data_IF_624157578065
#
_entry.id   IF_624157578065
#
_cell.length_a   1.000
_cell.length_b   1.000
_cell.length_c   1.000
_cell.angle_alpha   90.00
_cell.angle_beta   90.00
_cell.angle_gamma   90.00
#
_symmetry.space_group_name_H-M   'P 1'
#
loop_
_entity.id
_entity.type
_entity.pdbx_description
1 polymer ?
#
# COMPACT_ATOMS: atom_id res chain seq x y z
N UNK A 1 -13.46 -55.89 -30.69
CA UNK A 1 -14.22 -55.69 -31.87
C UNK A 1 -14.18 -54.40 -32.38
N UNK A 2 -13.08 -54.02 -33.62
CA UNK A 2 -13.09 -53.43 -34.55
C UNK A 2 -13.48 -52.53 -34.75
N UNK A 3 -12.91 -51.28 -34.99
CA UNK A 3 -12.15 -51.38 -36.26
C UNK A 3 -12.45 -49.42 -37.03
N UNK A 4 -11.62 -48.98 -37.69
CA UNK A 4 -10.68 -48.86 -38.54
C UNK A 4 -11.00 -47.36 -38.88
N UNK A 5 -9.36 -46.85 -39.15
CA UNK A 5 -8.67 -46.76 -40.39
C UNK A 5 -9.17 -46.17 -41.46
N UNK A 6 -9.14 -45.24 -42.43
CA UNK A 6 -8.29 -44.74 -43.16
C UNK A 6 -8.21 -43.57 -44.28
N UNK A 7 -7.30 -42.52 -44.21
CA UNK A 7 -6.30 -42.72 -45.00
C UNK A 7 -6.62 -42.15 -46.51
N UNK A 8 -5.37 -40.74 -46.51
CA UNK A 8 -4.71 -40.85 -48.36
C UNK A 8 -5.62 -39.67 -48.96
N UNK A 9 -4.94 -38.75 -49.57
CA UNK A 9 -3.63 -38.62 -50.39
C UNK A 9 -3.70 -37.20 -51.19
N UNK A 10 -2.31 -36.73 -50.80
CA UNK A 10 -1.55 -36.33 -52.43
C UNK A 10 -1.44 -35.51 -53.34
N UNK A 11 -0.76 -34.75 -53.63
CA UNK A 11 0.05 -34.57 -55.20
C UNK A 11 -0.18 -32.88 -55.57
N UNK A 12 0.83 -32.50 -55.45
CA UNK A 12 1.45 -32.09 -56.36
C UNK A 12 1.31 -30.98 -58.12
N UNK A 13 1.97 -30.33 -58.22
CA UNK A 13 2.77 -29.61 -59.41
C UNK A 13 2.71 -28.17 -59.71
N UNK A 14 4.28 -27.90 -59.58
CA UNK A 14 4.84 -27.24 -60.30
C UNK A 14 4.56 -26.57 -61.95
N UNK A 15 5.07 -24.96 -61.76
CA UNK A 15 5.31 -24.45 -62.97
C UNK A 15 5.81 -23.35 -62.96
N UNK A 16 6.85 -23.47 -63.47
CA UNK A 16 8.31 -22.80 -63.57
C UNK A 16 7.89 -21.14 -64.74
N UNK A 17 8.70 -20.35 -64.27
CA UNK A 17 9.08 -19.05 -65.80
C UNK A 17 8.39 -17.71 -66.11
N UNK A 18 9.07 -16.94 -65.87
CA UNK A 18 10.17 -16.43 -66.97
C UNK A 18 10.41 -14.85 -66.84
N UNK A 19 11.77 -14.79 -66.81
CA UNK A 19 12.11 -12.84 -66.57
C UNK A 19 12.08 -12.20 -67.75
N UNK A 20 11.80 -11.49 -67.43
CA UNK A 20 12.20 -9.67 -67.99
C UNK A 20 12.56 -8.67 -67.92
N UNK A 21 13.90 -8.14 -67.75
CA UNK A 21 14.19 -7.30 -67.43
C UNK A 21 13.42 -5.77 -68.66
N UNK A 22 12.95 -4.51 -68.24
CA UNK A 22 13.46 -2.97 -68.58
C UNK A 22 13.62 -2.18 -67.84
N UNK A 23 14.59 -1.10 -68.10
CA UNK A 23 14.65 0.23 -68.03
C UNK A 23 14.03 1.01 -66.55
N UNK A 24 15.24 2.05 -66.70
CA UNK A 24 15.26 2.92 -65.62
C UNK A 24 14.40 4.25 -66.19
N UNK A 25 13.73 4.56 -65.29
CA UNK A 25 13.69 6.36 -65.37
C UNK A 25 13.72 7.03 -64.14
N UNK A 26 14.55 7.92 -63.91
CA UNK A 26 14.89 9.11 -62.65
C UNK A 26 14.18 10.02 -62.67
N UNK A 27 13.10 10.22 -61.37
CA UNK A 27 12.36 11.14 -61.07
C UNK A 27 13.10 11.62 -59.70
N UNK A 28 13.15 12.95 -59.15
CA UNK A 28 13.88 13.57 -58.14
C UNK A 28 12.95 13.52 -57.23
N UNK A 29 13.30 13.00 -55.90
CA UNK A 29 12.81 13.40 -54.58
C UNK A 29 12.16 14.76 -53.99
N UNK A 30 11.58 14.53 -53.03
CA UNK A 30 11.37 15.82 -52.75
C UNK A 30 11.73 15.72 -51.43
N UNK A 31 11.78 16.72 -50.73
CA UNK A 31 12.41 17.58 -49.84
C UNK A 31 11.95 16.44 -48.47
N UNK A 32 12.13 15.79 -47.63
CA UNK A 32 11.98 15.57 -46.24
C UNK A 32 12.29 16.58 -45.50
N UNK A 33 11.16 17.04 -45.03
CA UNK A 33 11.33 18.22 -43.61
C UNK A 33 11.20 17.22 -42.52
N UNK A 34 11.93 17.19 -41.52
CA UNK A 34 12.49 16.57 -40.18
C UNK A 34 10.78 16.22 -39.66
N UNK A 35 10.38 15.47 -39.48
CA UNK A 35 9.20 14.84 -38.39
C UNK A 35 9.88 15.72 -36.82
N UNK A 36 9.29 16.42 -36.66
CA UNK A 36 8.97 16.43 -34.82
C UNK A 36 8.17 15.03 -34.40
N UNK A 37 9.34 14.23 -34.05
CA UNK A 37 8.69 13.14 -33.20
C UNK A 37 7.51 13.86 -31.90
N UNK A 38 6.95 13.41 -31.57
CA UNK A 38 5.87 13.90 -30.09
C UNK A 38 6.52 13.43 -29.46
N UNK A 39 7.00 14.52 -28.14
CA UNK A 39 7.48 14.78 -26.87
C UNK A 39 6.63 13.36 -26.13
N UNK A 40 7.21 12.39 -25.86
CA UNK A 40 6.64 11.24 -24.87
C UNK A 40 7.15 11.39 -23.32
N UNK A 41 6.50 12.53 -22.95
CA UNK A 41 6.90 12.83 -21.54
C UNK A 41 5.76 13.03 -20.88
N UNK A 42 5.24 11.95 -20.11
CA UNK A 42 4.19 12.33 -18.80
C UNK A 42 2.93 11.82 -18.98
N UNK A 43 2.59 10.62 -18.79
CA UNK A 43 1.34 9.97 -18.28
C UNK A 43 1.11 9.75 -16.56
N UNK A 44 2.24 9.69 -15.77
CA UNK A 44 2.53 9.17 -15.03
C UNK A 44 2.09 10.74 -13.55
N UNK A 45 1.88 12.06 -13.76
CA UNK A 45 1.20 13.45 -13.19
C UNK A 45 0.53 13.30 -13.04
N UNK A 46 -0.32 13.44 -14.52
CA UNK A 46 -1.81 13.76 -14.71
C UNK A 46 -2.89 12.82 -14.08
N UNK A 47 -2.38 11.36 -13.48
CA UNK A 47 -3.37 10.76 -13.13
C UNK A 47 -3.89 10.76 -11.95
N UNK A 48 -2.87 11.55 -11.01
CA UNK A 48 -3.27 11.67 -9.43
C UNK A 48 -4.22 12.71 -9.42
N UNK A 49 -4.84 13.75 -10.33
CA UNK A 49 -5.53 14.75 -10.31
C UNK A 49 -7.06 14.17 -10.19
N UNK A 50 -7.25 13.42 -10.98
CA UNK A 50 -8.60 13.03 -11.41
C UNK A 50 -9.02 12.01 -10.18
N UNK A 51 -8.82 11.92 -8.90
CA UNK A 51 -9.47 11.46 -7.84
C UNK A 51 -10.78 12.60 -6.91
N UNK A 52 -11.66 12.67 -7.21
CA UNK A 52 -12.59 12.98 -5.94
C UNK A 52 -13.30 12.36 -5.08
N UNK A 53 -12.70 12.85 -3.71
CA UNK A 53 -13.15 12.18 -2.30
C UNK A 53 -14.36 13.21 -2.37
N UNK A 54 -15.22 12.37 -1.66
CA UNK A 54 -16.28 12.73 -0.85
C UNK A 54 -17.20 12.10 0.37
N UNK A 55 -17.81 12.81 1.43
CA UNK A 55 -18.74 11.45 2.42
C UNK A 55 -19.47 10.99 1.33
N UNK A 56 -19.68 10.07 2.07
CA UNK A 56 -21.14 8.66 1.55
C UNK A 56 -22.24 8.95 2.76
N UNK A 57 -23.03 9.32 2.60
CA UNK A 57 -24.38 9.08 2.75
C UNK A 57 -25.84 8.08 2.71
N UNK A 58 -25.62 7.29 1.70
CA UNK A 58 -26.78 6.23 0.85
C UNK A 58 -26.38 5.38 1.41
N UNK A 59 -27.47 4.21 1.17
CA UNK A 59 -27.54 2.35 1.24
C UNK A 59 -27.04 2.23 0.19
N UNK A 60 -26.88 2.83 -1.09
CA UNK A 60 -26.32 2.35 -2.07
C UNK A 60 -24.97 3.01 -2.90
N UNK A 61 -24.16 3.95 -1.77
CA UNK A 61 -22.88 3.93 -1.77
C UNK A 61 -22.14 3.16 -0.52
N UNK A 62 -23.32 2.56 0.38
CA UNK A 62 -22.82 1.63 1.48
C UNK A 62 -22.65 0.20 0.85
N UNK A 63 -23.62 -0.27 -0.14
CA UNK A 63 -23.23 -1.36 -1.06
C UNK A 63 -21.83 -1.03 -1.88
N UNK A 64 -21.38 -0.54 -2.59
CA UNK A 64 -20.83 -0.26 -3.56
C UNK A 64 -19.27 -0.45 -2.59
N UNK A 65 -19.12 0.38 -1.16
CA UNK A 65 -17.76 0.31 -0.56
C UNK A 65 -17.48 -1.29 -0.15
N UNK A 66 -19.20 -1.80 0.04
CA UNK A 66 -18.77 -3.50 0.55
C UNK A 66 -18.90 -4.38 -0.59
N UNK A 67 -18.57 -3.92 -1.68
CA UNK A 67 -18.34 -4.45 -3.12
C UNK A 67 -17.00 -4.26 -3.08
N UNK A 68 -16.61 -3.10 -2.88
CA UNK A 68 -14.94 -2.66 -3.18
C UNK A 68 -14.26 -3.11 -2.46
N UNK A 69 -14.20 -3.49 -0.59
CA UNK A 69 -13.79 -4.42 0.21
C UNK A 69 -13.62 -5.69 0.06
N UNK A 70 -15.31 -6.06 -0.19
CA UNK A 70 -14.89 -7.75 -1.26
C UNK A 70 -13.86 -7.98 -1.98
N UNK A 71 -13.72 -6.74 -2.68
CA UNK A 71 -12.37 -7.19 -4.20
C UNK A 71 -11.13 -6.95 -3.56
N UNK A 72 -10.65 -6.02 -2.72
CA UNK A 72 -10.05 -6.24 -2.16
C UNK A 72 -9.64 -6.86 -1.11
N UNK A 73 -10.12 -7.44 -0.26
CA UNK A 73 -10.23 -8.07 0.85
C UNK A 73 -11.23 -9.46 0.62
N UNK A 74 -10.61 -10.60 -0.50
CA UNK A 74 -11.64 -11.49 -0.72
C UNK A 74 -12.13 -12.10 0.78
N UNK A 75 -13.52 -12.06 0.81
CA UNK A 75 -14.49 -12.87 1.94
C UNK A 75 -13.86 -14.43 2.36
N UNK A 76 -13.20 -14.70 3.43
CA UNK A 76 -13.83 -16.17 3.92
C UNK A 76 -14.46 -16.63 4.30
N UNK A 77 -14.85 -17.93 4.08
CA UNK A 77 -15.99 -18.50 4.90
C UNK A 77 -16.34 -18.42 6.31
N UNK A 78 -17.23 -17.53 7.13
CA UNK A 78 -17.69 -17.55 8.09
C UNK A 78 -17.05 -16.59 8.86
N UNK A 79 -16.74 -15.59 7.63
CA UNK A 79 -16.05 -13.98 8.13
C UNK A 79 -16.93 -13.15 7.52
N UNK A 80 -16.96 -11.95 7.60
CA UNK A 80 -18.04 -11.05 7.33
C UNK A 80 -17.17 -9.55 6.44
N UNK A 81 -17.69 -8.66 6.13
CA UNK A 81 -16.92 -7.62 5.24
C UNK A 81 -16.25 -7.32 7.21
N UNK A 82 -15.08 -6.32 6.33
CA UNK A 82 -14.16 -5.84 7.42
C UNK A 82 -14.61 -4.59 7.93
N UNK A 83 -16.03 -4.07 7.52
CA UNK A 83 -17.09 -3.57 8.00
C UNK A 83 -18.53 -3.46 6.98
N UNK A 84 -19.98 -4.20 7.60
CA UNK A 84 -20.85 -4.30 7.72
C UNK A 84 -21.73 -2.88 6.85
N UNK A 85 -22.47 -2.99 6.52
CA UNK A 85 -23.34 -2.07 5.72
C UNK A 85 -24.09 -1.10 6.72
N UNK A 86 -24.28 -2.21 8.01
CA UNK A 86 -25.45 -1.18 8.71
C UNK A 86 -24.06 -0.81 9.75
N UNK A 87 -22.90 -1.01 9.91
CA UNK A 87 -22.06 -0.28 10.84
C UNK A 87 -21.92 1.50 9.66
N UNK A 88 -21.58 0.47 8.47
CA UNK A 88 -21.35 1.78 8.24
C UNK A 88 -22.73 3.35 7.70
N UNK A 89 -23.98 2.62 8.11
CA UNK A 89 -24.73 3.31 8.29
C UNK A 89 -24.62 4.10 9.25
N UNK A 90 -24.78 3.52 10.15
CA UNK A 90 -24.69 3.49 11.65
C UNK A 90 -23.25 4.98 11.89
N UNK A 91 -22.04 4.89 11.41
CA UNK A 91 -21.35 5.69 11.80
C UNK A 91 -21.56 7.18 10.95
N UNK A 92 -21.99 6.59 9.57
CA UNK A 92 -22.18 8.19 8.59
C UNK A 92 -23.27 9.00 9.55
N UNK A 93 -24.59 8.43 10.25
CA UNK A 93 -25.79 8.81 10.88
C UNK A 93 -25.42 9.56 11.96
N UNK A 94 -24.47 8.68 12.79
CA UNK A 94 -23.62 9.49 14.16
C UNK A 94 -22.26 10.05 13.82
N UNK A 95 -22.26 11.01 12.54
CA UNK A 95 -21.57 12.32 12.44
C UNK A 95 -20.37 11.85 12.44
N UNK A 96 -19.65 10.39 12.20
CA UNK A 96 -18.29 10.03 11.68
C UNK A 96 -18.17 9.85 10.58
N UNK A 97 -16.62 9.76 9.91
CA UNK A 97 -16.27 10.10 8.95
C UNK A 97 -16.71 8.54 8.01
N UNK A 98 -17.11 8.66 7.14
CA UNK A 98 -17.76 7.41 5.78
C UNK A 98 -17.26 8.16 4.75
N UNK A 99 -16.01 8.12 3.49
CA UNK A 99 -15.58 8.79 2.19
C UNK A 99 -15.34 7.64 1.80
N UNK A 100 -15.69 8.22 0.02
CA UNK A 100 -15.33 7.17 -1.27
C UNK A 100 -14.80 8.23 -1.86
N UNK A 101 -13.45 7.62 -2.56
CA UNK A 101 -12.45 8.25 -3.81
C UNK A 101 -12.80 7.86 -5.00
N UNK A 102 -13.60 8.46 -5.96
CA UNK A 102 -14.55 8.30 -7.13
C UNK A 102 -13.17 8.42 -8.58
N UNK A 103 -12.97 7.98 -9.60
CA UNK A 103 -12.51 8.27 -10.69
C UNK A 103 -13.70 8.16 -11.58
N UNK A 104 -13.52 8.79 -12.73
CA UNK A 104 -14.65 8.48 -14.05
C UNK A 104 -16.08 8.08 -13.37
N UNK A 105 -16.63 8.79 -12.02
CA UNK A 105 -17.83 8.14 -11.71
C UNK A 105 -17.83 6.95 -10.63
N UNK A 106 -16.45 6.05 -11.28
CA UNK A 106 -16.02 4.87 -10.13
C UNK A 106 -15.71 4.74 -9.13
N UNK A 107 -16.51 4.11 -8.10
CA UNK A 107 -15.44 3.90 -6.81
C UNK A 107 -14.68 3.38 -6.60
N UNK A 108 -13.09 3.98 -6.43
CA UNK A 108 -12.15 3.18 -6.32
C UNK A 108 -11.43 3.04 -4.97
N UNK A 109 -11.85 3.75 -4.24
CA UNK A 109 -11.10 3.46 -2.37
C UNK A 109 -12.83 3.95 -1.76
N UNK A 110 -12.22 3.44 -0.10
CA UNK A 110 -12.74 3.99 0.24
C UNK A 110 -12.48 4.22 1.80
N UNK A 111 -12.97 4.57 2.96
CA UNK A 111 -12.23 4.96 3.84
C UNK A 111 -13.15 5.10 5.12
N UNK A 112 -13.03 4.67 6.73
CA UNK A 112 -13.97 4.72 7.53
C UNK A 112 -13.44 5.07 8.64
N UNK A 113 -13.57 5.82 9.33
CA UNK A 113 -13.30 6.36 10.47
C UNK A 113 -14.45 6.84 11.75
N UNK A 114 -13.67 6.92 12.79
CA UNK A 114 -14.31 7.01 14.20
C UNK A 114 -13.79 7.75 15.06
N UNK A 115 -14.66 8.82 15.89
CA UNK A 115 -13.95 9.52 16.89
C UNK A 115 -13.62 8.75 18.40
N UNK A 116 -12.37 9.09 18.01
CA UNK A 116 -11.69 8.18 19.33
C UNK A 116 -11.01 8.92 20.38
N UNK A 117 -10.53 8.19 21.76
CA UNK A 117 -9.93 8.81 22.57
C UNK A 117 -8.28 9.84 22.23
N UNK A 118 -7.63 10.94 23.19
CA UNK A 118 -8.82 11.82 23.94
C UNK A 118 -10.02 12.37 22.99
N UNK A 119 -11.77 12.14 23.51
CA UNK A 119 -12.68 12.26 23.04
C UNK A 119 -12.52 14.21 22.72
N UNK A 120 -12.81 14.93 21.01
CA UNK A 120 -12.87 16.08 20.79
C UNK A 120 -11.46 16.05 20.22
N UNK A 121 -10.49 15.15 20.17
CA UNK A 121 -8.94 15.83 19.76
C UNK A 121 -8.41 14.56 18.85
N UNK A 122 -9.18 13.11 18.78
CA UNK A 122 -8.93 12.16 18.03
C UNK A 122 -9.77 11.55 17.17
N UNK A 123 -9.04 11.44 15.48
CA UNK A 123 -10.28 10.19 14.79
C UNK A 123 -9.09 9.13 14.59
N UNK A 124 -9.91 7.80 15.00
CA UNK A 124 -9.70 6.51 14.64
C UNK A 124 -9.75 6.07 13.11
N UNK A 125 -8.70 5.99 12.62
CA UNK A 125 -8.77 5.72 10.72
C UNK A 125 -8.99 4.09 11.35
N UNK A 126 -10.09 3.33 10.35
CA UNK A 126 -10.35 2.37 10.97
C UNK A 126 -9.73 1.42 9.36
N UNK A 127 -10.64 1.51 9.10
CA UNK A 127 -10.25 1.23 7.48
C UNK A 127 -10.14 1.59 6.09
N UNK A 128 -9.03 1.75 5.68
CA UNK A 128 -9.12 2.30 4.47
C UNK A 128 -8.31 1.22 3.42
N UNK A 129 -9.26 1.04 2.16
CA UNK A 129 -8.80 0.52 0.89
C UNK A 129 -9.15 1.00 -0.09
N UNK A 130 -8.01 1.05 -1.15
CA UNK A 130 -7.98 1.81 -2.39
C UNK A 130 -7.27 0.31 -3.27
N UNK A 131 -7.71 0.49 -4.62
CA UNK A 131 -7.29 0.01 -5.74
C UNK A 131 -6.16 0.71 -6.11
N UNK A 132 -4.75 -0.46 -6.12
CA UNK A 132 -3.27 -0.05 -5.69
C UNK A 132 -2.93 0.60 -7.09
N UNK A 133 -1.21 1.31 -6.86
CA UNK A 133 -0.58 1.94 -7.77
C UNK A 133 -1.60 3.25 -8.58
N UNK A 134 -2.55 3.80 -7.64
CA UNK A 134 -3.17 4.80 -8.41
C UNK A 134 -3.15 6.50 -7.24
N UNK A 135 -2.83 6.16 -6.32
CA UNK A 135 -2.42 7.81 -5.54
C UNK A 135 -3.90 7.77 -4.59
N UNK A 136 -5.09 7.08 -4.84
CA UNK A 136 -6.05 7.02 -4.09
C UNK A 136 -6.03 7.05 -2.40
N UNK A 137 -5.32 6.10 -2.10
CA UNK A 137 -5.14 5.86 -0.58
C UNK A 137 -4.50 7.21 -0.05
N UNK A 138 -3.49 7.92 -0.91
CA UNK A 138 -2.84 8.95 -0.35
C UNK A 138 -4.32 10.79 -0.61
N UNK A 139 -5.01 10.32 -1.63
CA UNK A 139 -6.15 11.46 -1.72
C UNK A 139 -7.07 11.02 -0.46
N UNK A 140 -7.78 10.11 -0.38
CA UNK A 140 -8.34 9.65 0.68
C UNK A 140 -7.76 10.24 2.51
N UNK A 141 -6.86 9.74 2.70
CA UNK A 141 -5.90 10.64 3.96
C UNK A 141 -5.99 11.86 3.67
N UNK A 142 -5.29 12.69 2.49
CA UNK A 142 -5.48 14.18 2.67
C UNK A 142 -6.67 14.62 3.12
N UNK A 143 -7.92 14.04 2.19
CA UNK A 143 -9.45 14.45 2.53
C UNK A 143 -9.41 13.93 3.98
N UNK A 144 -9.49 13.18 4.80
CA UNK A 144 -9.24 12.53 6.02
C UNK A 144 -8.61 13.87 7.11
N UNK A 145 -7.44 14.24 6.48
CA UNK A 145 -6.86 14.95 7.63
C UNK A 145 -7.98 16.69 7.12
N UNK A 146 -8.30 16.87 6.29
CA UNK A 146 -8.99 18.33 6.11
C UNK A 146 -10.56 18.01 6.65
N UNK A 147 -10.76 17.18 6.67
CA UNK A 147 -12.48 16.86 7.35
C UNK A 147 -12.01 16.63 8.75
N UNK A 148 -10.97 16.08 9.89
CA UNK A 148 -10.75 16.11 10.65
C UNK A 148 -10.16 17.67 11.29
N UNK A 149 -9.50 18.56 10.82
CA UNK A 149 -8.88 19.51 10.91
C UNK A 149 -10.12 20.45 11.06
N UNK A 150 -11.00 20.95 10.36
CA UNK A 150 -12.16 21.46 9.91
C UNK A 150 -13.14 21.56 10.99
N UNK A 151 -13.12 20.01 12.04
CA UNK A 151 -13.82 19.79 13.48
C UNK A 151 -13.03 20.20 14.46
N UNK A 152 -11.67 20.73 14.18
CA UNK A 152 -11.12 20.79 15.68
C UNK A 152 -10.39 19.90 15.94
N UNK A 153 -9.83 18.90 15.06
CA UNK A 153 -9.27 17.68 16.03
C UNK A 153 -8.14 17.52 15.74
N UNK A 154 -7.01 16.95 16.41
CA UNK A 154 -5.04 17.60 16.51
C UNK A 154 -4.48 16.25 15.81
N UNK A 155 -5.49 15.32 15.68
CA UNK A 155 -4.84 14.14 15.22
C UNK A 155 -5.66 12.90 14.84
N UNK A 156 -5.12 12.11 13.77
CA UNK A 156 -5.26 10.84 13.21
C UNK A 156 -4.84 9.57 13.89
N UNK A 157 -5.04 8.87 14.33
CA UNK A 157 -4.77 7.30 14.53
C UNK A 157 -5.03 6.26 13.83
N UNK A 158 -3.89 5.18 13.73
CA UNK A 158 -4.36 3.92 12.84
C UNK A 158 -3.79 3.06 13.04
N UNK A 159 -3.79 1.47 12.81
CA UNK A 159 -3.25 0.60 12.86
C UNK A 159 -2.28 0.18 12.15
N UNK A 160 -1.44 -1.09 11.85
CA UNK A 160 -0.90 -1.76 10.43
C UNK A 160 0.09 -2.81 11.10
N UNK A 161 0.36 -3.46 9.81
CA UNK A 161 0.65 -4.85 10.40
C UNK A 161 2.24 -3.97 9.51
N UNK A 162 3.30 -4.36 10.63
CA UNK A 162 4.83 -3.43 10.90
C UNK A 162 5.72 -4.10 9.78
N UNK A 163 5.30 -5.72 9.02
CA UNK A 163 6.10 -6.44 7.97
C UNK A 163 5.69 -6.02 7.20
N UNK A 164 4.43 -5.67 6.38
CA UNK A 164 3.75 -5.24 5.07
C UNK A 164 5.00 -3.68 5.15
N UNK A 165 5.96 -4.14 3.60
CA UNK A 165 6.93 -3.21 3.53
C UNK A 165 6.22 -1.90 2.97
N UNK A 166 5.25 -1.58 2.30
CA UNK A 166 4.85 -0.74 1.65
C UNK A 166 3.83 -0.17 2.51
N UNK A 167 3.41 -0.06 3.39
CA UNK A 167 2.71 0.45 4.39
C UNK A 167 3.57 1.67 5.33
N UNK A 168 4.44 0.40 5.67
CA UNK A 168 5.43 1.21 6.43
C UNK A 168 5.87 2.53 5.80
N UNK A 169 6.02 2.23 4.95
CA UNK A 169 6.54 3.15 3.82
C UNK A 169 5.84 4.11 3.22
N UNK A 170 3.99 3.71 3.24
CA UNK A 170 2.95 4.84 3.32
C UNK A 170 3.12 5.62 4.36
N UNK A 171 3.19 5.32 5.42
CA UNK A 171 2.30 5.66 6.74
C UNK A 171 3.82 6.36 6.98
N UNK A 172 4.87 5.97 7.04
CA UNK A 172 6.11 6.89 7.75
C UNK A 172 6.42 8.32 6.95
N UNK A 173 7.16 7.53 5.50
CA UNK A 173 7.92 8.23 4.62
C UNK A 173 6.78 9.55 4.10
N UNK A 174 5.56 9.05 3.39
CA UNK A 174 4.60 9.77 2.64
C UNK A 174 3.96 10.61 3.09
N UNK A 175 3.20 10.05 4.24
CA UNK A 175 2.21 10.61 5.58
C UNK A 175 3.11 11.13 6.65
N UNK A 176 4.09 11.03 6.98
CA UNK A 176 4.71 11.29 8.55
C UNK A 176 4.29 11.07 9.72
N UNK A 177 3.43 9.96 9.29
CA UNK A 177 2.46 9.97 10.77
C UNK A 177 4.28 8.93 11.67
N UNK A 178 3.88 8.61 12.98
CA UNK A 178 5.07 8.10 14.13
C UNK A 178 4.31 7.25 14.58
N UNK A 179 5.44 5.17 14.57
CA UNK A 179 4.55 4.45 15.36
C UNK A 179 4.47 5.22 16.59
N UNK A 180 3.86 4.52 17.92
CA UNK A 180 3.52 5.00 19.30
C UNK A 180 3.36 3.30 19.93
N UNK A 181 3.20 2.89 19.64
CA UNK A 181 2.92 1.37 20.22
C UNK A 181 2.95 0.13 19.11
N UNK A 182 3.33 -0.69 19.73
CA UNK A 182 3.28 -2.20 19.05
C UNK A 182 2.44 -3.28 20.30
N UNK A 183 1.36 -3.30 19.11
CA UNK A 183 0.57 -4.31 19.64
C UNK A 183 0.45 -5.82 19.26
N UNK A 184 0.37 -7.03 19.78
CA UNK A 184 0.97 -8.07 19.73
C UNK A 184 -0.73 -8.60 19.34
N UNK A 185 -0.63 -9.23 18.13
CA UNK A 185 -2.09 -10.24 18.23
C UNK A 185 -3.52 -9.58 18.17
N UNK A 186 -2.91 -8.04 17.76
CA UNK A 186 -4.26 -7.32 18.14
C UNK A 186 -5.77 -7.09 18.12
N UNK A 187 -5.97 -8.53 16.69
CA UNK A 187 -6.93 -8.38 16.27
C UNK A 187 -7.27 -9.85 16.58
N UNK A 188 -6.84 -10.77 16.95
CA UNK A 188 -6.76 -12.18 17.45
C UNK A 188 -6.27 -13.49 16.32
N UNK A 189 -6.67 -14.67 16.26
CA UNK A 189 -5.91 -15.43 15.08
C UNK A 189 -7.07 -14.99 14.22
N UNK A 190 -6.69 -14.11 12.98
CA UNK A 190 -7.29 -14.23 11.64
C UNK A 190 -6.98 -14.92 10.84
N UNK A 191 -8.30 -15.85 10.35
CA UNK A 191 -7.97 -17.02 9.49
C UNK A 191 -8.79 -16.26 8.37
N UNK A 192 -7.75 -14.80 7.91
CA UNK A 192 -8.10 -14.74 6.40
C UNK A 192 -6.87 -14.82 5.16
N UNK A 193 -7.28 -14.98 4.53
CA UNK A 193 -6.67 -14.79 2.88
C UNK A 193 -5.24 -13.96 2.72
N UNK A 194 -4.73 -13.00 3.81
CA UNK A 194 -3.96 -11.39 4.16
C UNK A 194 -2.86 -12.11 4.89
N UNK A 195 -3.47 -12.77 6.03
CA UNK A 195 -2.70 -13.25 7.58
C UNK A 195 -2.59 -14.47 7.51
N UNK A 196 -3.22 -15.26 6.76
CA UNK A 196 -3.12 -16.68 6.75
C UNK A 196 -2.54 -17.76 7.87
N UNK A 197 -2.69 -17.09 8.71
CA UNK A 197 -3.04 -18.06 10.09
C UNK A 197 -1.56 -17.33 10.76
N UNK A 198 -0.85 -16.47 10.26
CA UNK A 198 -0.25 -15.92 11.15
C UNK A 198 -0.81 -14.69 12.06
N UNK A 199 -0.21 -14.74 13.30
CA UNK A 199 -0.60 -13.57 14.48
C UNK A 199 -0.63 -12.26 13.59
N UNK A 200 -1.81 -11.22 13.90
CA UNK A 200 -2.55 -10.65 13.76
C UNK A 200 -1.65 -9.02 14.76
N UNK A 201 -0.82 -9.11 14.35
CA UNK A 201 0.41 -7.71 15.31
C UNK A 201 -0.19 -6.87 14.26
N UNK A 202 0.41 -5.61 15.04
CA UNK A 202 -0.18 -4.16 14.19
C UNK A 202 0.85 -3.25 15.04
N UNK A 203 0.85 -2.04 14.42
CA UNK A 203 1.97 -1.50 15.13
C UNK A 203 0.43 0.56 15.13
N UNK A 204 0.52 0.76 16.19
CA UNK A 204 -0.18 1.71 16.33
C UNK A 204 0.40 3.38 15.72
N UNK A 205 -0.05 4.03 14.64
CA UNK A 205 0.57 4.99 15.08
C UNK A 205 -0.08 6.46 14.95
N UNK A 206 0.25 7.62 15.37
CA UNK A 206 -0.17 9.06 15.54
C UNK A 206 0.33 9.70 14.11
N UNK A 207 -0.78 10.61 13.42
CA UNK A 207 -0.45 11.31 12.60
C UNK A 207 -0.80 12.41 13.77
N UNK A 208 -0.54 13.64 13.63
CA UNK A 208 -0.15 14.98 14.32
C UNK A 208 -0.41 15.94 13.06
N UNK A 209 -1.28 16.35 13.03
CA UNK A 209 -1.96 16.99 11.80
C UNK A 209 -1.36 18.50 11.54
N UNK A 210 -0.77 18.66 12.15
CA UNK A 210 -0.25 20.29 12.49
C UNK A 210 1.45 20.01 12.37
N UNK A 211 1.69 18.83 12.84
CA UNK A 211 2.83 18.46 12.53
C UNK A 211 3.89 19.27 11.43
N UNK A 212 5.36 20.10 11.35
CA UNK A 212 5.40 20.41 10.01
C UNK A 212 6.19 19.38 9.46
N UNK A 213 6.66 18.52 9.59
CA UNK A 213 6.83 16.47 9.05
C UNK A 213 5.48 16.89 7.84
N UNK A 214 4.21 16.24 8.89
CA UNK A 214 3.32 15.81 8.32
C UNK A 214 2.33 17.24 7.23
N UNK A 215 2.77 18.08 7.25
CA UNK A 215 2.19 19.47 6.29
C UNK A 215 3.30 19.13 5.30
N UNK A 216 4.49 19.00 5.44
CA UNK A 216 5.53 18.78 4.03
C UNK A 216 4.97 17.40 3.24
N UNK A 217 4.74 16.51 4.12
CA UNK A 217 4.29 15.43 3.37
C UNK A 217 3.44 15.13 2.95
N UNK A 218 2.32 16.25 2.72
CA UNK A 218 0.66 16.34 2.42
C UNK A 218 1.03 17.25 1.29
N UNK A 219 1.92 17.98 1.14
CA UNK A 219 2.29 19.05 0.03
C UNK A 219 3.01 18.17 -0.66
N UNK A 220 3.55 17.06 -0.65
CA UNK A 220 4.63 15.71 -1.30
C UNK A 220 5.89 16.45 -1.40
N UNK A 221 6.33 17.34 -0.18
CA UNK A 221 7.44 17.65 0.09
C UNK A 221 8.29 16.66 0.89
N UNK A 222 7.87 15.37 1.38
CA UNK A 222 8.76 14.49 2.15
C UNK A 222 9.94 14.26 2.07
N UNK A 223 11.34 14.61 2.50
CA UNK A 223 12.50 13.93 2.28
C UNK A 223 12.60 12.51 2.61
N UNK A 224 13.77 11.72 2.07
CA UNK A 224 13.85 10.39 2.73
C UNK A 224 14.56 10.16 3.53
N UNK A 225 14.44 9.13 4.71
CA UNK A 225 15.15 9.34 5.43
C UNK A 225 16.82 8.57 5.29
N UNK A 226 17.95 9.32 5.70
CA UNK A 226 18.94 8.69 5.36
C UNK A 226 19.34 7.88 6.91
N UNK A 227 19.70 6.63 6.40
CA UNK A 227 20.55 6.05 7.74
C UNK A 227 21.96 6.95 7.90
N UNK A 228 21.92 7.17 9.65
CA UNK A 228 23.47 7.62 9.70
C UNK A 228 24.65 6.10 9.46
N UNK A 229 26.21 7.04 9.13
CA UNK A 229 27.09 5.34 8.76
C UNK A 229 27.01 5.02 10.24
N UNK A 230 26.71 5.26 11.05
CA UNK A 230 26.67 4.16 12.74
C UNK A 230 25.72 3.72 12.93
N UNK A 231 24.40 3.55 12.27
CA UNK A 231 23.42 2.65 12.58
C UNK A 231 23.74 1.37 12.86
N UNK A 232 23.27 0.65 13.59
CA UNK A 232 23.31 -0.67 13.60
C UNK A 232 22.44 -1.31 13.33
N UNK A 233 22.71 -2.70 12.71
CA UNK A 233 21.33 -3.27 12.61
C UNK A 233 20.87 -4.23 14.23
N UNK A 234 19.88 -4.06 14.25
CA UNK A 234 19.30 -4.32 15.37
C UNK A 234 18.49 -5.68 14.68
N UNK A 235 18.16 -5.94 13.17
CA UNK A 235 17.22 -6.96 12.74
C UNK A 235 17.87 -6.70 11.58
N UNK A 236 18.16 -8.05 11.06
CA UNK A 236 18.47 -7.90 9.04
C UNK A 236 18.33 -9.51 8.73
N UNK A 237 18.23 -9.34 7.28
CA UNK A 237 17.72 -10.84 6.83
C UNK A 237 19.19 -11.54 6.56
N UNK A 238 19.12 -12.91 7.05
CA UNK A 238 19.80 -13.98 6.31
C UNK A 238 19.21 -15.41 5.49
N UNK A 239 19.46 -15.28 3.99
CA UNK A 239 18.53 -16.04 3.08
C UNK A 239 16.85 -16.51 3.45
N UNK A 240 16.99 -15.45 3.34
CA UNK A 240 15.02 -15.15 3.71
C UNK A 240 14.95 -14.80 5.21
N UNK A 241 15.73 -15.67 6.28
CA UNK A 241 15.20 -15.31 7.34
C UNK A 241 15.75 -14.06 8.30
N UNK A 242 14.42 -13.96 9.48
CA UNK A 242 15.06 -12.78 10.33
C UNK A 242 16.58 -13.24 11.24
N UNK A 243 17.34 -11.85 11.48
CA UNK A 243 18.47 -12.63 12.23
C UNK A 243 18.88 -11.00 13.26
N UNK A 244 18.54 -11.22 14.73
CA UNK A 244 18.64 -10.02 15.45
C UNK A 244 20.03 -10.31 15.72
N UNK A 245 20.22 -8.63 15.62
CA UNK A 245 21.48 -8.32 16.08
C UNK A 245 21.80 -7.10 17.73
N UNK A 246 22.20 -6.26 17.41
CA UNK A 246 22.18 -5.36 19.01
C UNK A 246 21.54 -4.49 18.77
N UNK A 247 20.17 -4.29 19.65
CA UNK A 247 19.15 -3.48 20.13
C UNK A 247 19.87 -2.20 20.90
N UNK A 248 20.78 -2.40 21.44
CA UNK A 248 21.31 -1.04 22.46
C UNK A 248 22.28 -0.11 21.96
N UNK A 249 22.37 0.16 21.12
CA UNK A 249 23.10 1.42 20.02
C UNK A 249 21.97 2.02 20.19
N UNK A 250 22.37 3.57 19.82
CA UNK A 250 21.88 4.64 20.19
C UNK A 250 20.65 4.78 18.56
N UNK A 251 21.23 4.40 17.64
CA UNK A 251 20.24 4.23 16.10
C UNK A 251 20.65 2.94 15.82
N UNK A 252 19.56 2.37 15.78
CA UNK A 252 19.30 1.21 15.47
C UNK A 252 18.60 0.77 13.71
N UNK A 253 19.11 0.01 13.34
CA UNK A 253 17.76 -0.31 11.79
C UNK A 253 17.23 -1.98 12.08
N UNK A 254 16.29 -2.00 11.96
CA UNK A 254 15.07 -2.81 11.93
C UNK A 254 14.42 -3.15 10.33
N UNK A 255 15.24 -4.50 10.23
CA UNK A 255 14.57 -4.79 8.59
C UNK A 255 13.25 -5.67 9.22
N UNK A 256 12.56 -5.34 7.52
CA UNK A 256 11.47 -6.39 7.38
C UNK A 256 11.72 -6.87 6.06
N UNK A 257 11.33 -8.29 5.57
CA UNK A 257 10.54 -8.84 4.53
C UNK A 257 10.58 -8.65 3.11
N UNK A 258 11.24 -8.71 1.93
CA UNK A 258 10.75 -7.49 1.15
C UNK A 258 9.12 -8.24 0.34
N UNK A 259 8.86 -8.68 0.76
CA UNK A 259 7.31 -9.31 0.65
C UNK A 259 6.63 -10.23 1.78
N UNK A 260 6.40 -9.97 2.58
CA UNK A 260 5.51 -10.68 3.84
C UNK A 260 4.45 -11.57 3.24
N UNK A 261 3.40 -11.06 2.50
CA UNK A 261 2.00 -11.75 1.90
C UNK A 261 2.60 -12.74 1.18
N UNK A 262 3.46 -12.26 0.40
CA UNK A 262 4.34 -13.95 -0.42
C UNK A 262 4.62 -14.76 0.45
N UNK A 263 5.70 -14.57 1.24
CA UNK A 263 6.02 -14.82 2.05
C UNK A 263 5.23 -16.21 2.68
N UNK A 264 4.09 -15.59 3.95
CA UNK A 264 2.89 -16.23 4.35
C UNK A 264 2.55 -17.61 3.24
N UNK A 265 2.32 -17.68 2.27
CA UNK A 265 1.77 -18.22 1.41
C UNK A 265 3.22 -19.36 0.92
N UNK A 266 4.23 -18.86 0.89
CA UNK A 266 5.41 -19.89 0.04
C UNK A 266 6.07 -20.58 1.14
N UNK A 267 6.54 -19.78 1.73
CA UNK A 267 7.15 -20.51 3.39
C UNK A 267 6.19 -19.72 5.13
N UNK A 268 5.65 -20.02 5.32
CA UNK A 268 4.82 -19.81 6.72
C UNK A 268 5.80 -19.94 7.71
N UNK A 269 6.83 -20.69 7.66
CA UNK A 269 7.57 -20.82 8.90
C UNK A 269 8.75 -19.71 8.73
N UNK A 270 9.45 -19.14 7.60
CA UNK A 270 9.99 -18.15 7.96
C UNK A 270 8.85 -16.96 7.86
N UNK A 271 7.80 -16.66 7.88
CA UNK A 271 7.07 -15.59 7.98
C UNK A 271 6.91 -15.68 9.78
N UNK A 272 6.09 -16.70 9.97
CA UNK A 272 6.14 -16.67 11.72
C UNK A 272 7.46 -15.93 12.51
N UNK A 273 8.73 -16.96 12.12
CA UNK A 273 10.09 -16.11 12.59
C UNK A 273 10.31 -14.48 12.06
N UNK A 274 9.66 -13.81 11.06
CA UNK A 274 9.93 -12.72 10.93
C UNK A 274 8.91 -11.68 12.27
N UNK A 275 7.59 -13.19 12.03
CA UNK A 275 6.76 -11.85 13.18
C UNK A 275 7.10 -12.04 14.63
N UNK A 276 7.81 -12.99 14.68
CA UNK A 276 8.63 -13.23 16.33
C UNK A 276 9.54 -12.50 16.50
N UNK A 277 10.65 -12.06 15.32
CA UNK A 277 11.09 -11.39 15.75
C UNK A 277 11.18 -9.59 15.59
N UNK A 278 10.34 -9.40 15.04
CA UNK A 278 9.76 -7.88 14.43
C UNK A 278 9.63 -7.78 16.26
N UNK A 279 8.22 -8.83 16.23
CA UNK A 279 7.92 -8.13 17.83
C UNK A 279 8.67 -8.04 18.97
N UNK A 280 9.96 -8.81 18.93
CA UNK A 280 10.91 -8.66 20.17
C UNK A 280 11.60 -7.70 19.53
N UNK A 281 11.99 -7.62 18.61
CA UNK A 281 12.71 -6.23 18.50
C UNK A 281 12.27 -4.84 18.19
N UNK A 282 11.50 -4.59 16.99
CA UNK A 282 10.37 -3.15 17.13
C UNK A 282 9.04 -2.87 17.90
N UNK A 283 9.13 -4.02 18.54
CA UNK A 283 8.07 -4.51 19.82
C UNK A 283 8.97 -3.67 21.03
N UNK A 284 9.82 -4.34 21.17
CA UNK A 284 10.89 -4.15 22.77
C UNK A 284 11.45 -3.21 22.50
N UNK A 285 12.21 -2.32 21.26
CA UNK A 285 12.56 -0.78 21.38
C UNK A 285 11.33 -0.16 21.42
N UNK A 286 9.88 0.19 20.90
CA UNK A 286 8.75 0.59 21.25
C UNK A 286 8.64 0.64 22.44
N UNK A 287 8.31 -0.06 23.82
CA UNK A 287 8.15 -0.88 24.95
C UNK A 287 9.21 -0.02 26.03
N UNK A 288 10.24 0.29 25.20
CA UNK A 288 11.42 0.87 26.15
C UNK A 288 11.89 2.67 25.99
N UNK A 289 10.41 2.92 25.06
CA UNK A 289 10.24 4.39 24.84
C UNK A 289 11.14 4.75 23.85
N UNK A 290 12.15 3.83 22.69
CA UNK A 290 12.33 4.31 21.55
C UNK A 290 11.94 5.36 20.52
N UNK A 291 11.88 5.78 20.11
CA UNK A 291 11.40 6.66 18.78
C UNK A 291 11.81 6.20 17.43
N UNK A 292 10.31 5.77 16.71
CA UNK A 292 10.78 5.67 14.88
C UNK A 292 10.91 7.08 14.53
N UNK A 293 12.02 7.35 13.92
CA UNK A 293 12.37 8.52 13.22
C UNK A 293 11.56 8.48 11.48
N UNK A 294 11.52 7.06 11.34
CA UNK A 294 11.32 6.88 9.66
C UNK A 294 11.40 5.69 9.34
N UNK A 295 10.82 5.36 7.95
CA UNK A 295 11.03 3.87 7.40
C UNK A 295 12.09 4.45 5.86
N UNK A 296 12.84 3.55 5.62
CA UNK A 296 13.51 3.16 4.16
C UNK A 296 13.21 1.84 3.50
N UNK A 297 13.27 2.34 2.38
CA UNK A 297 12.72 1.09 1.64
C UNK A 297 13.81 -0.19 1.48
N UNK A 298 15.21 0.60 1.55
CA UNK A 298 16.12 -1.17 1.59
C UNK A 298 15.99 -1.49 3.12
N UNK A 299 16.57 -0.32 4.06
CA UNK A 299 16.93 -0.81 5.18
C UNK A 299 16.08 -0.94 6.49
N UNK A 300 14.68 -0.45 6.28
CA UNK A 300 13.82 -0.65 7.00
C UNK A 300 13.24 0.40 7.83
N UNK A 301 13.32 -0.07 9.44
CA UNK A 301 12.57 1.29 10.37
C UNK A 301 14.37 1.66 10.93
N UNK A 302 13.90 3.00 11.02
CA UNK A 302 15.57 3.78 11.56
C UNK A 302 14.59 3.63 13.12
N UNK A 303 15.21 3.67 13.95
CA UNK A 303 14.86 3.91 15.11
C UNK A 303 15.91 4.60 16.32
N UNK A 304 15.47 5.24 16.76
CA UNK A 304 16.61 6.21 18.11
C UNK A 304 15.76 5.67 19.16
N UNK A 305 17.41 5.34 20.14
CA UNK A 305 16.88 5.01 21.96
C UNK A 305 17.17 6.35 22.68
N UNK A 306 17.90 7.44 21.95
CA UNK A 306 18.10 8.61 22.43
C UNK A 306 16.64 9.31 22.45
N UNK A 307 16.38 10.00 23.35
CA UNK A 307 15.35 11.38 23.01
C UNK A 307 15.48 12.67 21.92
N UNK A 308 14.64 12.47 21.14
CA UNK A 308 14.76 13.09 19.69
C UNK A 308 13.49 14.27 20.19
N UNK A 309 14.17 15.08 20.61
CA UNK A 309 13.25 16.61 20.80
C UNK A 309 12.42 16.89 19.84
#
# INVERSE_FOLDING_TARGET
MKGGADEMDDSKARGRGDTQARARTTRPQPDTQPETQPDTQTPARARAQDVEVRELRTLGEFRDVEHLYGGIWPPVPGQGPPVGIELLRAFAHAGNYVAGAYRDGVLVGAAVAFFGAPIGETLHSHVTGALTGSGVGFALKTHQREWALARGLRRITWTYDPLVRRNAHFNLAKLGARPVEYLPNFYGDMVDTVNSGDASDRVLVVWELNDPRVRAAVRREWMPIEPPADAVSALTVRDGWPVVGDTRADVVLVAVPADIEAMRRTDPEAARSWRAAAREVLGGLLDEGATVLGFDREAGYLVSRGWVG
#
